data_IF_563423190508
#
_entry.id   IF_563423190508
#
_cell.length_a   1.000
_cell.length_b   1.000
_cell.length_c   1.000
_cell.angle_alpha   90.00
_cell.angle_beta   90.00
_cell.angle_gamma   90.00
#
_symmetry.space_group_name_H-M   'P 1'
#
loop_
_entity.id
_entity.type
_entity.pdbx_description
1 polymer ?
#
# COMPACT_ATOMS: atom_id res chain seq x y z
N UNK A 1 31.97 21.16 4.87
CA UNK A 1 31.97 22.27 5.45
C UNK A 1 31.82 23.32 4.77
N UNK A 2 32.15 23.64 3.51
CA UNK A 2 31.86 24.78 3.11
C UNK A 2 30.24 25.02 2.88
N UNK A 3 29.37 24.13 2.32
CA UNK A 3 28.08 23.92 2.23
C UNK A 3 27.81 24.64 3.25
N UNK A 4 27.81 23.79 4.65
CA UNK A 4 27.10 24.33 6.12
C UNK A 4 26.88 25.58 6.58
N UNK A 5 28.25 26.51 5.70
CA UNK A 5 27.99 27.74 5.78
C UNK A 5 27.46 28.40 4.40
N UNK A 6 26.57 27.33 3.58
CA UNK A 6 25.85 28.38 2.86
C UNK A 6 24.59 28.96 2.97
N UNK A 7 24.24 29.72 3.35
CA UNK A 7 22.31 30.47 3.62
C UNK A 7 21.70 29.66 2.65
N UNK A 8 21.85 29.55 1.11
CA UNK A 8 21.27 28.33 0.99
C UNK A 8 20.86 27.22 1.36
N UNK A 9 21.50 26.57 2.31
CA UNK A 9 21.21 25.30 2.97
C UNK A 9 20.23 25.52 4.09
N UNK A 10 20.55 26.21 4.57
CA UNK A 10 19.68 26.96 5.69
C UNK A 10 18.39 27.62 5.17
N UNK A 11 18.70 28.23 4.16
CA UNK A 11 17.11 28.49 3.46
C UNK A 11 16.27 27.16 2.91
N UNK A 12 16.93 26.30 2.51
CA UNK A 12 16.26 25.05 2.30
C UNK A 12 15.46 24.33 3.41
N UNK A 13 16.48 24.46 4.46
CA UNK A 13 15.94 23.98 5.74
C UNK A 13 15.11 24.57 5.98
N UNK A 14 14.99 25.71 5.75
CA UNK A 14 13.94 26.35 6.56
C UNK A 14 12.40 26.18 6.14
N UNK A 15 12.66 25.91 4.43
CA UNK A 15 11.81 26.02 3.55
C UNK A 15 10.56 24.47 3.68
N UNK A 16 12.05 23.08 3.77
CA UNK A 16 11.46 21.94 4.35
C UNK A 16 10.62 22.42 5.34
N UNK A 17 11.41 22.34 6.89
CA UNK A 17 10.24 23.19 7.94
C UNK A 17 8.82 23.62 7.90
N UNK A 18 9.45 24.67 6.74
CA UNK A 18 7.83 25.63 6.87
C UNK A 18 6.94 24.59 6.46
N UNK A 19 7.12 23.54 4.86
CA UNK A 19 6.27 22.59 4.36
C UNK A 19 5.55 21.95 5.53
N UNK A 20 6.31 21.08 6.42
CA UNK A 20 6.10 19.87 6.75
C UNK A 20 5.44 20.70 8.52
N UNK A 21 5.57 21.99 8.46
CA UNK A 21 5.42 22.48 9.87
C UNK A 21 4.00 21.74 9.92
N UNK A 22 2.72 22.17 9.07
CA UNK A 22 1.12 21.81 9.65
C UNK A 22 0.87 20.27 9.95
N UNK A 23 1.99 19.37 8.67
CA UNK A 23 2.32 17.93 9.69
C UNK A 23 2.41 17.68 11.23
N UNK A 24 3.85 18.64 10.83
CA UNK A 24 4.40 18.24 12.72
C UNK A 24 3.46 18.80 13.24
N UNK A 25 2.76 19.84 13.47
CA UNK A 25 1.38 20.47 14.43
C UNK A 25 0.32 19.51 14.75
N UNK A 26 0.05 18.91 13.51
CA UNK A 26 -0.73 17.70 13.40
C UNK A 26 -0.49 16.59 14.26
N UNK A 27 0.66 16.13 14.06
CA UNK A 27 1.08 14.57 14.89
C UNK A 27 0.98 15.50 16.39
N UNK A 28 1.53 16.36 16.90
CA UNK A 28 1.63 16.99 17.84
C UNK A 28 0.51 17.31 18.63
N UNK A 29 -0.50 17.40 17.91
CA UNK A 29 -1.96 17.64 18.94
C UNK A 29 -2.61 16.07 18.27
N UNK A 30 -2.61 15.23 18.11
CA UNK A 30 -2.56 13.66 17.62
C UNK A 30 -1.89 12.78 18.73
N UNK A 31 -1.14 13.12 19.46
CA UNK A 31 -0.22 12.30 20.13
C UNK A 31 0.47 11.27 19.57
N UNK A 32 1.30 11.82 18.52
CA UNK A 32 2.07 11.22 17.14
C UNK A 32 1.10 10.06 16.52
N UNK A 33 0.01 9.85 16.67
CA UNK A 33 -0.63 8.72 16.46
C UNK A 33 0.13 7.49 15.17
N UNK A 34 0.45 8.82 14.00
CA UNK A 34 1.31 7.85 13.32
C UNK A 34 2.08 6.89 13.52
N UNK A 35 3.18 7.05 14.87
CA UNK A 35 4.31 6.22 15.57
C UNK A 35 3.28 4.94 15.92
N UNK A 36 2.22 5.20 16.52
CA UNK A 36 1.22 3.88 16.65
C UNK A 36 0.79 3.02 15.62
N UNK A 37 0.64 3.23 14.77
CA UNK A 37 -0.11 3.10 13.49
C UNK A 37 1.13 2.56 13.15
N UNK A 38 2.55 2.68 12.77
CA UNK A 38 3.78 2.13 12.21
C UNK A 38 4.35 1.16 13.04
N UNK A 39 3.81 1.60 14.30
CA UNK A 39 4.20 0.11 15.10
C UNK A 39 3.21 -1.03 15.32
N UNK A 40 2.05 -0.80 14.98
CA UNK A 40 0.84 -2.26 14.65
C UNK A 40 1.46 -2.86 13.72
N UNK A 41 1.68 -1.79 12.00
CA UNK A 41 1.37 -2.64 11.15
C UNK A 41 2.99 -3.10 10.93
N UNK A 42 3.60 -2.51 11.62
CA UNK A 42 5.19 -3.07 11.51
C UNK A 42 5.11 -4.34 12.15
N UNK A 43 4.58 -5.06 12.98
CA UNK A 43 4.43 -5.72 14.11
C UNK A 43 3.60 -6.80 13.68
N UNK A 44 2.87 -6.60 12.83
CA UNK A 44 2.07 -7.39 11.86
C UNK A 44 2.86 -7.95 10.70
N UNK A 45 2.92 -6.92 9.63
CA UNK A 45 3.97 -7.43 8.72
C UNK A 45 5.34 -8.33 9.47
N UNK A 46 6.03 -8.35 9.74
CA UNK A 46 7.29 -9.03 10.78
C UNK A 46 5.91 -10.15 11.19
N UNK A 47 5.59 -10.82 11.89
CA UNK A 47 4.36 -11.57 12.17
C UNK A 47 4.02 -12.85 10.56
N UNK A 48 3.65 -12.20 9.92
CA UNK A 48 3.23 -12.79 8.82
C UNK A 48 4.17 -12.82 7.72
N UNK A 49 5.63 -12.64 8.08
CA UNK A 49 6.75 -12.61 6.93
C UNK A 49 6.52 -11.86 6.18
N UNK A 50 6.29 -10.32 5.94
CA UNK A 50 6.24 -9.43 4.89
C UNK A 50 7.88 -9.07 4.79
N UNK A 51 8.49 -9.08 5.52
CA UNK A 51 9.55 -8.14 5.44
C UNK A 51 10.84 -9.34 5.39
N UNK A 52 10.63 -10.59 5.17
CA UNK A 52 11.92 -11.70 4.63
C UNK A 52 11.90 -11.25 3.29
N UNK A 53 13.14 -11.91 3.01
CA UNK A 53 14.05 -11.85 1.77
C UNK A 53 14.07 -10.40 1.05
N UNK A 54 14.43 -9.57 2.52
CA UNK A 54 14.53 -8.11 1.47
C UNK A 54 15.71 -7.65 0.80
N UNK A 55 16.66 -8.25 0.65
CA UNK A 55 17.48 -8.15 -0.19
C UNK A 55 17.55 -9.23 -1.63
N UNK A 56 16.98 -10.34 -1.62
CA UNK A 56 16.50 -10.54 -2.96
C UNK A 56 15.07 -9.71 -3.93
N UNK A 57 14.58 -9.12 -3.12
CA UNK A 57 13.32 -8.54 -3.64
C UNK A 57 13.59 -7.20 -3.99
N UNK A 58 15.23 -6.79 -3.70
CA UNK A 58 15.77 -5.70 -4.04
C UNK A 58 15.75 -5.79 -5.84
N UNK A 59 16.24 -7.31 -6.31
CA UNK A 59 16.60 -7.30 -7.36
C UNK A 59 15.42 -7.81 -8.31
N UNK A 60 14.41 -8.20 -7.60
CA UNK A 60 13.10 -8.71 -8.53
C UNK A 60 12.22 -7.96 -8.41
N UNK A 61 11.70 -6.89 -7.46
CA UNK A 61 10.68 -6.57 -7.47
C UNK A 61 10.97 -4.90 -7.12
N UNK A 62 12.42 -4.00 -6.21
CA UNK A 62 12.82 -2.59 -6.15
C UNK A 62 13.23 -2.50 -7.74
N UNK A 63 14.28 -2.92 -7.98
CA UNK A 63 15.29 -2.67 -8.86
C UNK A 63 15.46 -3.35 -10.42
N UNK A 64 14.61 -4.24 -10.29
CA UNK A 64 14.48 -5.04 -11.47
C UNK A 64 15.90 -5.64 -11.98
N UNK A 65 16.03 -7.41 -11.88
CA UNK A 65 17.70 -8.26 -12.40
C UNK A 65 18.23 -7.25 -13.64
N UNK A 66 17.29 -7.13 -14.38
CA UNK A 66 17.85 -6.54 -15.74
C UNK A 66 18.61 -5.27 -15.69
N UNK A 67 18.30 -4.72 -14.79
CA UNK A 67 18.94 -3.35 -14.71
C UNK A 67 20.35 -3.31 -14.06
N UNK A 68 20.90 -4.62 -13.08
CA UNK A 68 21.78 -4.91 -11.98
C UNK A 68 23.05 -4.29 -12.70
N UNK A 69 23.20 -4.45 -13.88
CA UNK A 69 24.41 -3.99 -14.04
C UNK A 69 25.21 -1.98 -14.36
N UNK A 70 23.77 -1.78 -14.33
CA UNK A 70 23.90 -0.20 -14.60
C UNK A 70 23.96 0.17 -12.96
N UNK A 71 22.83 -0.58 -12.20
CA UNK A 71 23.19 -0.05 -10.73
C UNK A 71 24.12 -0.23 -9.68
N UNK A 72 24.94 -1.45 -9.87
CA UNK A 72 26.12 -1.68 -9.57
C UNK A 72 27.00 -0.75 -10.29
N UNK A 73 27.20 -0.35 -11.41
CA UNK A 73 28.19 0.70 -12.18
C UNK A 73 27.65 2.18 -11.67
N UNK A 74 26.74 2.39 -11.04
CA UNK A 74 26.37 3.45 -10.40
C UNK A 74 27.09 3.47 -8.75
N UNK A 75 27.12 2.30 -8.50
CA UNK A 75 27.79 2.08 -6.95
C UNK A 75 29.41 2.31 -7.01
N UNK A 76 29.87 1.73 -8.14
CA UNK A 76 31.01 1.71 -8.71
C UNK A 76 31.33 3.44 -8.96
N UNK A 77 30.56 4.31 -9.49
CA UNK A 77 30.81 5.75 -9.97
C UNK A 77 30.98 6.45 -8.59
N UNK A 78 29.98 6.12 -7.72
CA UNK A 78 29.69 7.10 -6.57
C UNK A 78 30.85 6.57 -5.44
N UNK A 79 31.45 5.16 -5.16
CA UNK A 79 32.80 4.78 -4.12
C UNK A 79 33.92 4.75 -4.90
N UNK A 80 34.30 4.51 -6.16
CA UNK A 80 35.61 4.28 -6.77
C UNK A 80 35.64 4.90 -7.89
N UNK A 81 35.10 5.22 -8.74
CA UNK A 81 35.21 6.51 -9.64
C UNK A 81 36.68 7.43 -9.43
N UNK A 82 37.55 7.88 -9.37
CA UNK A 82 38.76 8.72 -9.38
C UNK A 82 37.93 10.57 -9.35
N UNK A 83 37.43 10.77 -10.82
CA UNK A 83 36.67 11.81 -11.38
C UNK A 83 35.62 12.88 -10.07
N UNK A 84 35.05 11.43 -9.34
CA UNK A 84 33.85 11.96 -8.96
C UNK A 84 33.50 11.86 -7.43
N UNK A 85 34.42 12.24 -6.62
CA UNK A 85 34.15 12.25 -5.18
C UNK A 85 33.17 13.50 -4.85
N UNK A 86 32.99 14.30 -6.11
CA UNK A 86 31.45 15.34 -5.53
C UNK A 86 30.57 14.21 -5.05
N UNK A 87 30.27 13.36 -5.44
CA UNK A 87 28.83 12.44 -5.24
C UNK A 87 28.83 11.95 -4.38
N UNK A 88 30.04 11.37 -3.45
CA UNK A 88 30.03 9.93 -2.75
C UNK A 88 28.87 10.21 -1.64
N UNK A 89 28.58 11.38 -1.33
CA UNK A 89 27.28 11.59 -0.70
C UNK A 89 25.88 10.71 -1.09
N UNK A 90 25.69 10.47 -2.67
CA UNK A 90 24.28 10.21 -2.76
C UNK A 90 24.58 8.52 -2.38
N UNK A 91 26.12 8.25 -2.89
CA UNK A 91 26.48 7.16 -2.87
C UNK A 91 25.96 6.04 -1.17
N UNK A 92 25.82 7.40 -0.12
CA UNK A 92 25.77 6.94 1.03
C UNK A 92 24.32 7.19 1.35
N UNK A 93 23.38 8.05 0.78
CA UNK A 93 22.43 7.95 0.45
C UNK A 93 21.55 6.94 0.07
N UNK A 94 22.12 6.02 -0.73
CA UNK A 94 21.82 4.48 -0.87
C UNK A 94 21.56 3.56 0.32
N UNK A 95 23.15 3.68 0.72
CA UNK A 95 23.80 2.08 1.57
C UNK A 95 23.13 2.40 2.88
N UNK A 96 22.96 3.87 3.34
CA UNK A 96 22.76 4.11 4.48
C UNK A 96 20.73 3.64 5.27
N UNK A 97 20.02 4.12 4.55
CA UNK A 97 18.65 3.64 3.94
C UNK A 97 18.54 2.07 3.62
N UNK A 98 19.86 1.64 2.68
CA UNK A 98 19.45 0.18 2.38
C UNK A 98 19.88 -0.93 3.65
N UNK A 99 20.71 -0.73 4.75
CA UNK A 99 21.14 -1.15 6.12
C UNK A 99 20.34 -0.91 6.96
N UNK A 100 19.88 0.76 7.19
CA UNK A 100 18.96 0.76 7.96
C UNK A 100 17.38 0.00 8.24
N UNK A 101 16.90 0.04 6.85
CA UNK A 101 15.48 -0.51 6.41
C UNK A 101 16.09 -2.10 6.68
N UNK A 102 17.25 -2.88 6.31
CA UNK A 102 17.23 -4.00 6.21
C UNK A 102 17.04 -4.43 8.28
N UNK A 103 18.36 -3.68 8.98
CA UNK A 103 18.29 -4.01 10.03
C UNK A 103 16.83 -3.87 10.98
N UNK A 104 15.96 -2.73 10.85
CA UNK A 104 14.99 -2.49 11.39
C UNK A 104 13.46 -2.80 10.27
N UNK A 105 13.60 -4.41 9.66
CA UNK A 105 12.88 -4.92 9.23
C UNK A 105 11.99 -4.45 8.30
N UNK A 106 12.01 -3.66 7.81
CA UNK A 106 11.39 -2.59 6.94
C UNK A 106 10.92 -4.00 5.56
N UNK A 107 10.29 -2.99 4.90
CA UNK A 107 9.50 -3.35 3.57
C UNK A 107 10.56 -3.18 2.61
N UNK A 108 10.55 -4.36 1.71
CA UNK A 108 12.14 -4.22 0.51
C UNK A 108 11.47 -3.08 -0.28
N UNK A 109 9.86 -2.45 -0.66
CA UNK A 109 10.15 -1.84 -1.56
C UNK A 109 10.16 0.10 -1.07
N UNK A 110 10.63 -0.10 -0.03
CA UNK A 110 10.98 1.31 0.14
C UNK A 110 12.36 1.75 0.20
N UNK A 111 12.94 0.84 -0.48
CA UNK A 111 14.32 1.28 -1.04
C UNK A 111 14.12 1.83 -2.85
N UNK A 112 12.86 1.41 -3.58
CA UNK A 112 12.58 2.02 -4.83
C UNK A 112 12.95 3.26 -5.40
N UNK A 113 12.82 4.27 -4.76
CA UNK A 113 12.91 5.46 -4.66
C UNK A 113 14.41 5.77 -5.34
N UNK A 114 15.19 4.84 -4.69
CA UNK A 114 16.74 5.47 -4.35
C UNK A 114 17.28 4.36 -5.38
N UNK A 115 16.61 4.07 -6.36
CA UNK A 115 17.94 3.45 -7.70
C UNK A 115 18.00 4.09 -9.14
N UNK A 116 16.56 5.00 -8.91
CA UNK A 116 17.14 5.72 -10.27
C UNK A 116 18.59 6.58 -10.16
N UNK A 117 18.57 7.29 -9.14
CA UNK A 117 19.92 7.55 -8.71
C UNK A 117 21.59 6.74 -9.14
N UNK A 118 21.33 5.79 -8.78
CA UNK A 118 22.32 3.94 -9.41
C UNK A 118 21.85 4.37 -10.78
N UNK A 119 20.84 4.53 -11.77
CA UNK A 119 20.84 4.07 -12.82
C UNK A 119 21.67 4.99 -13.62
N UNK A 120 21.11 6.50 -12.97
CA UNK A 120 21.58 7.88 -13.51
C UNK A 120 23.04 7.58 -13.90
N UNK A 121 24.04 7.33 -12.69
CA UNK A 121 25.58 7.29 -12.26
C UNK A 121 26.16 6.50 -13.02
N UNK A 122 25.13 5.11 -13.11
CA UNK A 122 25.63 3.84 -13.90
C UNK A 122 25.23 4.04 -15.35
N UNK A 123 24.08 4.57 -15.98
CA UNK A 123 24.25 5.09 -17.24
C UNK A 123 25.26 6.17 -17.64
N UNK A 124 25.84 6.99 -16.82
CA UNK A 124 27.11 7.76 -17.47
C UNK A 124 28.36 7.15 -17.42
N UNK A 125 28.60 5.86 -16.57
CA UNK A 125 29.57 5.01 -16.50
C UNK A 125 29.40 3.85 -17.38
N UNK A 126 28.35 3.59 -17.52
CA UNK A 126 28.11 2.45 -19.01
C UNK A 126 28.66 3.31 -20.56
N UNK A 127 27.88 4.74 -20.19
CA UNK A 127 28.21 4.76 -21.78
C UNK A 127 29.80 5.44 -21.91
N UNK A 128 30.65 6.28 -21.00
CA UNK A 128 32.09 6.34 -21.23
C UNK A 128 32.37 5.15 -21.58
N UNK A 129 32.52 3.99 -21.12
CA UNK A 129 32.98 2.74 -21.55
C UNK A 129 32.66 2.27 -22.93
N UNK A 130 31.48 2.41 -23.12
CA UNK A 130 31.06 2.55 -24.53
C UNK A 130 32.21 3.37 -25.36
N UNK A 131 31.97 4.62 -24.93
CA UNK A 131 32.49 5.36 -26.03
C UNK A 131 34.49 5.30 -26.41
N UNK A 132 35.08 4.46 -25.29
CA UNK A 132 35.88 4.03 -25.72
C UNK A 132 36.20 2.55 -26.30
N UNK A 133 35.48 2.26 -27.14
CA UNK A 133 34.89 1.04 -28.01
C UNK A 133 34.92 1.96 -29.02
N UNK A 134 35.44 1.24 -30.59
CA UNK A 134 34.93 1.91 -31.59
C UNK A 134 33.69 2.05 -32.09
N UNK A 135 33.08 2.23 -33.16
CA UNK A 135 31.54 2.59 -32.95
C UNK A 135 30.33 1.89 -33.18
N UNK A 136 30.96 0.27 -33.99
CA UNK A 136 29.99 -0.77 -33.53
C UNK A 136 30.19 -1.40 -32.44
N UNK A 137 31.19 -1.44 -31.93
CA UNK A 137 31.23 -1.78 -30.13
C UNK A 137 29.89 -1.07 -29.75
N UNK A 138 30.37 0.07 -29.83
CA UNK A 138 29.45 1.09 -28.69
C UNK A 138 27.84 0.67 -29.26
N UNK A 139 27.51 0.47 -30.76
CA UNK A 139 26.49 0.43 -31.11
C UNK A 139 25.97 -1.09 -30.46
N UNK A 140 26.65 -1.82 -30.60
CA UNK A 140 26.14 -3.49 -29.97
C UNK A 140 26.00 -3.15 -28.33
N UNK A 141 26.25 -2.57 -27.90
CA UNK A 141 26.58 -2.71 -26.03
C UNK A 141 25.28 -1.47 -26.24
N UNK A 142 25.17 -0.59 -26.85
CA UNK A 142 23.78 0.15 -26.38
C UNK A 142 22.13 -0.38 -26.88
N UNK A 143 22.87 -1.39 -28.13
CA UNK A 143 21.68 -2.53 -28.78
C UNK A 143 21.39 -3.52 -27.06
N UNK A 144 22.65 -4.08 -26.86
CA UNK A 144 22.12 -4.59 -25.35
C UNK A 144 21.50 -4.37 -24.60
N UNK A 145 21.83 -3.16 -24.34
CA UNK A 145 21.21 -2.38 -23.04
C UNK A 145 19.94 -2.14 -23.49
N UNK A 146 19.17 -1.64 -24.21
CA UNK A 146 17.76 -1.27 -24.38
C UNK A 146 16.84 -2.69 -24.96
N UNK A 147 17.84 -3.73 -25.30
CA UNK A 147 17.20 -5.29 -24.92
C UNK A 147 16.98 -5.36 -23.70
N UNK A 148 18.14 -5.34 -23.16
CA UNK A 148 18.21 -5.55 -21.53
C UNK A 148 16.73 -4.73 -20.64
N UNK A 149 16.71 -3.35 -20.84
CA UNK A 149 15.44 -2.67 -20.59
C UNK A 149 14.17 -3.21 -20.63
N UNK A 150 14.10 -3.66 -21.87
CA UNK A 150 12.72 -3.44 -22.50
C UNK A 150 12.11 -5.33 -22.52
N UNK A 151 13.41 -6.23 -21.71
CA UNK A 151 13.12 -7.60 -21.67
C UNK A 151 12.99 -7.31 -19.96
N UNK A 152 13.21 -6.24 -19.18
CA UNK A 152 13.58 -5.99 -17.95
C UNK A 152 11.83 -5.41 -17.81
N UNK A 153 11.26 -4.31 -18.91
CA UNK A 153 9.86 -4.07 -18.68
C UNK A 153 8.71 -5.04 -18.56
N UNK A 154 9.43 -5.96 -20.03
CA UNK A 154 8.38 -7.04 -19.78
C UNK A 154 8.20 -7.90 -18.85
N UNK A 155 8.95 -8.24 -18.05
CA UNK A 155 9.43 -9.26 -17.28
C UNK A 155 8.37 -8.47 -15.87
N UNK A 156 8.10 -6.88 -15.85
CA UNK A 156 7.47 -6.15 -14.32
C UNK A 156 6.79 -6.46 -14.83
N UNK A 157 6.12 -6.37 -16.08
CA UNK A 157 4.46 -6.08 -16.67
C UNK A 157 4.28 -6.98 -16.48
N UNK A 158 4.77 -8.87 -17.06
CA UNK A 158 4.19 -9.98 -16.54
C UNK A 158 3.52 -10.53 -15.31
N UNK A 159 4.45 -9.94 -13.83
CA UNK A 159 5.05 -10.27 -12.83
C UNK A 159 4.11 -9.47 -11.79
N UNK A 160 4.07 -7.77 -12.41
CA UNK A 160 3.35 -6.55 -11.53
C UNK A 160 2.51 -6.56 -11.79
N UNK A 161 2.15 -6.50 -12.55
CA UNK A 161 0.82 -5.56 -13.30
C UNK A 161 -0.70 -6.53 -13.17
N UNK A 162 -1.40 -6.18 -13.06
CA UNK A 162 -2.92 -7.35 -13.66
C UNK A 162 -3.16 -7.00 -15.01
N UNK A 163 -2.58 -7.44 -15.96
CA UNK A 163 -2.73 -7.36 -17.39
C UNK A 163 -2.90 -9.15 -17.98
N UNK A 164 -2.75 -10.18 -16.96
CA UNK A 164 -3.42 -11.74 -16.85
C UNK A 164 -4.91 -11.59 -16.85
N UNK A 165 -5.34 -12.45 -17.22
CA UNK A 165 -6.49 -12.79 -17.44
C UNK A 165 -6.95 -13.20 -15.92
N UNK A 166 -7.93 -13.11 -14.92
CA UNK A 166 -8.25 -14.04 -13.62
C UNK A 166 -7.98 -15.33 -13.56
N UNK A 167 -7.78 -16.14 -13.09
CA UNK A 167 -7.48 -17.71 -13.25
C UNK A 167 -6.65 -18.04 -13.98
N UNK A 168 -5.76 -17.32 -15.29
CA UNK A 168 -4.82 -17.93 -16.08
C UNK A 168 -3.83 -18.20 -15.30
N UNK A 169 -2.91 -18.71 -16.21
CA UNK A 169 -1.44 -19.24 -15.49
C UNK A 169 -0.76 -18.08 -15.21
N UNK A 170 -0.78 -16.68 -15.88
CA UNK A 170 -0.01 -15.23 -15.62
C UNK A 170 -0.67 -14.77 -14.20
N UNK A 171 -2.06 -14.95 -13.99
CA UNK A 171 -2.66 -14.00 -12.76
C UNK A 171 -1.84 -14.78 -11.56
N UNK A 172 -2.09 -16.36 -11.76
CA UNK A 172 -1.66 -17.03 -10.53
C UNK A 172 -0.12 -17.10 -10.36
N UNK A 173 0.65 -16.88 -11.34
CA UNK A 173 2.17 -16.08 -11.01
C UNK A 173 2.38 -14.59 -10.55
N UNK A 174 1.16 -13.90 -10.92
CA UNK A 174 1.53 -12.56 -10.06
C UNK A 174 1.48 -12.67 -8.74
N UNK A 175 -0.37 -13.41 -8.73
CA UNK A 175 -1.01 -13.04 -7.69
C UNK A 175 -0.33 -14.24 -5.88
N UNK A 176 0.72 -14.81 -6.49
CA UNK A 176 1.90 -15.68 -5.52
C UNK A 176 2.87 -14.39 -5.31
N UNK A 177 3.39 -13.66 -5.95
CA UNK A 177 4.25 -12.22 -6.21
C UNK A 177 3.52 -11.59 -5.32
N UNK A 178 2.67 -11.29 -5.54
CA UNK A 178 1.91 -10.14 -4.63
C UNK A 178 0.16 -10.33 -4.57
N UNK A 179 -0.40 -9.85 -3.24
CA UNK A 179 -1.75 -9.92 -3.57
C UNK A 179 -3.14 -8.82 -3.92
N UNK A 180 -2.08 -7.92 -3.37
CA UNK A 180 -2.80 -6.46 -4.15
C UNK A 180 -3.81 -6.29 -4.87
N UNK A 181 -4.02 -7.39 -6.15
CA UNK A 181 -4.95 -7.11 -7.29
C UNK A 181 -6.24 -8.23 -6.76
N UNK A 182 -5.63 -9.27 -5.98
CA UNK A 182 -6.35 -10.21 -5.82
C UNK A 182 -7.34 -9.81 -4.81
N UNK A 183 -7.05 -9.01 -3.73
CA UNK A 183 -7.85 -8.23 -2.68
C UNK A 183 -8.81 -7.35 -3.35
N UNK A 184 -8.97 -7.07 -4.34
CA UNK A 184 -9.77 -5.72 -5.42
C UNK A 184 -10.83 -6.97 -5.82
N UNK A 185 -10.79 -8.09 -6.37
CA UNK A 185 -11.65 -8.94 -6.70
C UNK A 185 -12.63 -8.98 -6.11
N UNK A 186 -14.18 -9.29 -6.47
CA UNK A 186 -15.04 -9.03 -6.29
C UNK A 186 -15.66 -7.44 -5.14
N UNK A 187 -14.71 -6.27 -5.49
CA UNK A 187 -16.00 -5.41 -5.07
C UNK A 187 -16.83 -4.96 -5.49
N UNK A 188 -17.03 -4.85 -7.01
CA UNK A 188 -18.49 -4.67 -7.32
C UNK A 188 -19.65 -5.49 -6.98
N UNK A 189 -19.38 -6.61 -7.10
CA UNK A 189 -20.15 -7.46 -6.07
C UNK A 189 -20.29 -7.42 -4.78
N UNK A 190 -19.71 -7.30 -3.94
CA UNK A 190 -19.78 -6.71 -2.74
C UNK A 190 -20.72 -5.79 -2.06
N UNK A 191 -20.43 -4.40 -2.96
CA UNK A 191 -21.30 -3.45 -3.11
C UNK A 191 -22.38 -3.63 -4.00
N UNK A 192 -22.44 -4.28 -4.85
CA UNK A 192 -24.15 -5.00 -4.73
C UNK A 192 -25.04 -5.72 -3.62
N UNK A 193 -23.94 -6.77 -3.35
CA UNK A 193 -24.44 -7.44 -2.31
C UNK A 193 -25.37 -6.46 -0.90
N UNK A 194 -24.73 -5.48 -0.78
CA UNK A 194 -24.29 -4.82 0.61
C UNK A 194 -25.95 -3.80 0.13
N UNK A 195 -26.15 -3.43 -1.63
CA UNK A 195 -27.08 -2.40 -2.02
C UNK A 195 -28.37 -3.55 -1.52
N UNK A 196 -28.54 -4.54 -2.24
CA UNK A 196 -29.71 -5.23 -2.33
C UNK A 196 -30.14 -5.76 -0.65
N UNK A 197 -29.13 -5.79 0.45
CA UNK A 197 -29.84 -5.69 1.41
C UNK A 197 -29.96 -4.41 2.00
N UNK A 198 -29.54 -3.54 2.06
CA UNK A 198 -29.98 -2.00 2.50
C UNK A 198 -31.44 -1.61 1.60
N UNK A 199 -31.78 -1.92 0.32
CA UNK A 199 -33.01 -1.72 -0.31
C UNK A 199 -34.09 -2.02 0.05
N UNK A 200 -33.49 -3.92 0.53
CA UNK A 200 -34.68 -4.98 1.04
C UNK A 200 -35.08 -4.52 2.59
N UNK A 201 -34.41 -3.38 3.17
CA UNK A 201 -35.18 -2.19 4.57
C UNK A 201 -36.12 -1.39 4.11
N UNK A 202 -37.24 -1.63 5.45
CA UNK A 202 -38.17 -0.96 5.57
C UNK A 202 -37.56 0.40 5.06
N UNK A 203 -38.34 1.20 4.33
CA UNK A 203 -38.10 2.62 4.18
C UNK A 203 -37.67 3.69 5.63
N UNK A 204 -38.67 3.20 6.76
CA UNK A 204 -37.87 4.00 7.61
C UNK A 204 -37.12 3.97 8.40
N UNK A 205 -36.15 2.64 8.38
CA UNK A 205 -34.94 1.57 8.94
C UNK A 205 -33.89 2.76 7.82
N UNK A 206 -34.19 2.77 7.21
CA UNK A 206 -32.71 3.53 6.00
C UNK A 206 -32.24 4.71 6.48
N UNK A 207 -32.89 5.29 6.93
CA UNK A 207 -32.36 6.37 7.49
C UNK A 207 -31.57 6.63 8.76
N UNK A 208 -32.02 5.46 9.36
CA UNK A 208 -31.17 5.14 10.45
C UNK A 208 -30.64 4.17 10.49
N UNK A 209 -29.60 3.29 8.64
CA UNK A 209 -29.18 2.50 8.69
C UNK A 209 -27.71 2.73 8.71
N UNK A 210 -26.59 2.07 9.58
CA UNK A 210 -25.65 2.61 8.80
C UNK A 210 -24.73 1.06 8.16
N UNK A 211 -23.44 1.23 7.29
CA UNK A 211 -22.84 0.22 6.94
C UNK A 211 -21.44 0.06 7.65
N UNK A 212 -20.82 -0.97 8.59
CA UNK A 212 -19.48 -0.75 9.20
C UNK A 212 -19.13 -1.81 8.70
N UNK A 213 -17.81 -1.96 8.22
CA UNK A 213 -16.91 -2.51 7.39
C UNK A 213 -15.91 -2.89 8.51
N UNK A 214 -15.36 -3.86 8.09
CA UNK A 214 -14.23 -4.39 8.97
C UNK A 214 -12.90 -4.36 8.40
N UNK A 215 -12.53 -4.13 7.48
CA UNK A 215 -11.41 -3.94 6.93
C UNK A 215 -11.29 -1.91 5.94
N UNK A 216 -10.14 -1.95 5.62
CA UNK A 216 -10.07 -0.64 4.71
C UNK A 216 -10.62 -1.18 2.78
N UNK A 217 -10.19 -2.18 2.44
CA UNK A 217 -10.55 -2.50 1.66
C UNK A 217 -12.19 -2.76 1.21
N UNK A 218 -12.90 -3.81 2.17
CA UNK A 218 -14.40 -3.10 2.25
C UNK A 218 -14.88 -1.97 2.15
N UNK A 219 -14.28 -0.79 3.27
CA UNK A 219 -14.89 -0.08 3.33
C UNK A 219 -14.79 0.85 2.02
N UNK A 220 -13.25 0.99 1.28
CA UNK A 220 -13.15 1.58 0.18
C UNK A 220 -13.89 0.98 -1.45
N UNK A 221 -13.83 0.14 -1.08
CA UNK A 221 -14.75 -0.73 -2.49
C UNK A 221 -16.45 -0.64 -2.32
N UNK A 222 -16.84 -0.78 -1.16
CA UNK A 222 -18.32 -0.23 -0.78
C UNK A 222 -18.78 1.21 -1.10
N UNK A 223 -17.70 2.36 -0.73
CA UNK A 223 -17.93 3.38 -1.57
C UNK A 223 -17.47 4.17 -2.39
N UNK A 224 -16.57 3.08 -3.15
CA UNK A 224 -16.59 3.60 -4.42
C UNK A 224 -17.51 3.21 -5.51
N UNK A 225 -18.05 1.56 -5.33
CA UNK A 225 -19.22 1.09 -6.05
C UNK A 225 -20.48 1.21 -5.96
N UNK A 226 -20.63 1.42 -4.50
CA UNK A 226 -21.98 1.65 -3.73
C UNK A 226 -23.44 3.15 -3.70
N UNK A 227 -21.97 4.29 -4.39
CA UNK A 227 -22.29 5.55 -4.59
C UNK A 227 -23.47 5.58 -5.43
N UNK A 228 -22.98 4.80 -6.59
CA UNK A 228 -23.63 4.84 -7.79
C UNK A 228 -24.97 3.35 -7.63
N UNK A 229 -25.02 3.09 -6.71
CA UNK A 229 -26.10 2.09 -5.85
C UNK A 229 -27.32 2.57 -4.65
N UNK A 230 -26.67 3.93 -4.21
CA UNK A 230 -27.12 4.87 -3.73
C UNK A 230 -27.31 4.10 -2.06
N UNK A 231 -25.84 3.74 -1.74
CA UNK A 231 -25.49 3.41 -0.64
C UNK A 231 -25.06 5.05 0.14
N UNK A 232 -25.48 4.42 1.26
CA UNK A 232 -24.94 5.70 2.71
C UNK A 232 -23.21 5.31 2.21
N UNK A 233 -22.68 6.59 2.61
CA UNK A 233 -20.72 6.56 3.27
C UNK A 233 -20.93 5.13 4.37
N UNK A 234 -19.85 4.58 4.26
CA UNK A 234 -19.44 3.39 4.99
C UNK A 234 -18.39 3.83 6.14
N UNK A 235 -18.87 3.47 7.50
CA UNK A 235 -17.99 3.79 8.58
C UNK A 235 -17.47 2.79 8.68
N UNK A 236 -16.28 2.89 9.48
CA UNK A 236 -15.43 1.71 9.83
C UNK A 236 -14.03 2.06 10.94
N UNK A 237 -14.03 1.46 11.53
CA UNK A 237 -12.97 1.47 12.89
C UNK A 237 -11.50 1.64 12.64
N UNK A 238 -11.09 0.95 10.67
CA UNK A 238 -9.83 1.33 10.51
C UNK A 238 -9.28 2.62 10.64
N UNK A 239 -7.87 2.80 10.46
CA UNK A 239 -7.23 3.94 10.08
C UNK A 239 -8.12 5.35 10.21
N UNK A 240 -8.23 6.29 9.19
CA UNK A 240 -8.59 7.26 9.41
C UNK A 240 -10.14 7.51 9.38
N UNK A 241 -10.44 6.48 8.90
CA UNK A 241 -12.12 6.06 9.05
C UNK A 241 -12.94 6.17 10.51
N UNK A 242 -11.75 6.22 11.49
CA UNK A 242 -12.21 5.95 12.62
C UNK A 242 -12.45 7.78 13.25
N UNK A 243 -11.66 8.43 12.51
CA UNK A 243 -11.91 9.60 12.94
C UNK A 243 -12.82 10.54 12.33
N UNK A 244 -13.66 9.14 11.04
CA UNK A 244 -14.73 10.38 10.28
C UNK A 244 -15.74 10.23 11.32
N UNK A 245 -16.07 8.93 12.30
CA UNK A 245 -17.17 8.81 13.17
C UNK A 245 -18.20 8.01 12.65
N UNK A 246 -19.25 7.72 13.44
CA UNK A 246 -20.23 7.86 12.69
C UNK A 246 -21.42 8.21 12.28
N UNK A 247 -21.54 9.52 12.05
CA UNK A 247 -21.76 10.52 11.87
C UNK A 247 -22.44 11.16 13.16
N UNK A 248 -23.81 12.07 12.48
CA UNK A 248 -24.82 13.07 13.87
C UNK A 248 -25.46 12.33 14.94
N UNK A 249 -25.91 11.10 13.99
CA UNK A 249 -26.88 10.33 14.67
C UNK A 249 -26.18 9.21 14.96
N UNK A 250 -26.48 8.13 15.79
CA UNK A 250 -26.43 6.79 16.24
C UNK A 250 -27.29 5.96 15.01
N UNK A 251 -26.52 5.05 14.66
CA UNK A 251 -27.17 4.26 13.95
C UNK A 251 -28.09 3.57 14.74
N UNK A 252 -29.31 2.83 14.23
CA UNK A 252 -30.37 1.80 14.94
C UNK A 252 -29.95 0.48 13.88
N UNK A 253 -30.04 0.77 12.75
CA UNK A 253 -29.51 -0.68 11.93
C UNK A 253 -27.91 -0.53 11.41
N UNK A 254 -27.34 -1.79 11.67
CA UNK A 254 -25.83 -1.91 10.69
C UNK A 254 -26.08 -2.91 10.08
N UNK A 255 -25.71 -3.16 8.79
CA UNK A 255 -25.28 -3.83 7.95
C UNK A 255 -23.64 -4.11 8.01
N UNK A 256 -23.24 -5.14 8.57
CA UNK A 256 -21.78 -5.46 9.52
C UNK A 256 -21.30 -6.14 8.50
N UNK A 257 -20.23 -5.71 7.75
CA UNK A 257 -19.41 -6.69 6.53
C UNK A 257 -17.91 -6.78 7.31
N UNK A 258 -16.92 -7.92 6.78
CA UNK A 258 -15.80 -8.15 7.63
C UNK A 258 -15.99 -8.34 8.58
N UNK A 259 -16.92 -8.98 9.36
CA UNK A 259 -16.87 -9.64 10.94
C UNK A 259 -17.29 -11.21 11.01
N UNK A 260 -16.98 -11.05 11.51
CA UNK A 260 -17.50 -12.97 12.34
C UNK A 260 -18.55 -12.47 12.93
N UNK A 261 -19.25 -13.73 12.95
CA UNK A 261 -20.46 -13.77 13.53
C UNK A 261 -20.29 -13.67 15.09
N UNK A 262 -19.09 -13.92 16.00
CA UNK A 262 -18.63 -13.71 17.45
C UNK A 262 -19.00 -12.62 17.42
N UNK A 263 -18.61 -11.82 16.41
CA UNK A 263 -18.01 -10.35 16.93
C UNK A 263 -19.44 -9.64 16.32
N UNK A 264 -20.63 -9.77 15.62
CA UNK A 264 -21.59 -9.10 15.36
C UNK A 264 -22.90 -9.27 16.56
N UNK A 265 -22.49 -10.84 17.05
CA UNK A 265 -22.99 -11.19 18.16
C UNK A 265 -22.89 -10.12 19.94
N UNK A 266 -21.03 -10.02 19.42
CA UNK A 266 -20.59 -9.34 20.74
C UNK A 266 -21.22 -7.60 20.99
N UNK A 267 -21.38 -7.32 19.39
CA UNK A 267 -21.91 -5.86 19.46
C UNK A 267 -23.32 -5.21 19.18
N UNK A 268 -24.05 -6.45 18.99
CA UNK A 268 -25.33 -6.53 18.96
C UNK A 268 -26.40 -7.51 19.82
N UNK A 269 -27.40 -7.06 20.28
CA UNK A 269 -28.54 -8.11 20.64
C UNK A 269 -29.36 -9.02 19.60
N UNK A 270 -29.31 -8.08 18.41
CA UNK A 270 -29.74 -9.14 17.47
C UNK A 270 -29.62 -9.09 16.10
N UNK A 271 -29.16 -10.43 15.88
CA UNK A 271 -28.14 -10.71 14.53
C UNK A 271 -28.56 -11.70 13.85
N UNK A 272 -28.83 -10.94 12.42
CA UNK A 272 -29.18 -11.62 11.14
C UNK A 272 -28.08 -12.28 10.59
N UNK A 273 -28.32 -13.43 9.45
CA UNK A 273 -27.40 -13.29 8.27
C UNK A 273 -28.22 -12.49 7.07
N UNK A 274 -27.53 -12.04 6.30
CA UNK A 274 -28.34 -10.62 5.50
C UNK A 274 -27.74 -11.35 4.08
N UNK A 275 -26.61 -11.56 4.33
CA UNK A 275 -25.53 -12.15 2.54
C UNK A 275 -24.70 -12.70 3.35
N UNK A 276 -24.03 -12.87 1.86
CA UNK A 276 -22.51 -13.89 2.02
C UNK A 276 -22.18 -12.93 0.58
N UNK A 277 -20.81 -12.82 0.55
CA UNK A 277 -19.77 -12.36 -0.32
C UNK A 277 -19.01 -12.84 -1.03
N UNK A 278 -19.19 -13.06 -2.62
CA UNK A 278 -18.94 -13.76 -3.39
C UNK A 278 -18.10 -13.02 -4.56
N UNK A 279 -17.44 -13.74 -5.21
CA UNK A 279 -17.03 -12.79 -6.60
C UNK A 279 -17.41 -14.28 -7.87
N UNK A 280 -17.72 -13.35 -9.45
CA UNK A 280 -18.08 -14.61 -10.01
C UNK A 280 -16.16 -15.06 -10.90
N UNK A 281 -15.44 -14.87 -10.21
CA UNK A 281 -14.68 -15.87 -10.48
C UNK A 281 -13.91 -16.47 -9.47
N UNK A 282 -14.75 -17.05 -8.30
CA UNK A 282 -14.57 -17.60 -7.12
C UNK A 282 -12.98 -17.69 -6.57
N UNK A 283 -12.63 -16.27 -6.62
CA UNK A 283 -11.07 -16.32 -6.30
C UNK A 283 -11.53 -16.10 -4.65
N UNK A 284 -10.45 -16.35 -4.09
CA UNK A 284 -10.23 -16.74 -2.50
C UNK A 284 -9.12 -15.67 -1.60
N UNK A 285 -9.61 -14.73 -1.90
CA UNK A 285 -9.49 -13.34 -1.28
C UNK A 285 -9.98 -13.28 0.84
N UNK A 286 -9.36 -11.65 1.35
CA UNK A 286 -9.67 -11.20 2.89
C UNK A 286 -11.39 -11.47 2.55
N UNK A 287 -12.30 -10.80 1.31
CA UNK A 287 -13.41 -10.54 2.22
C UNK A 287 -14.29 -12.20 1.63
N UNK A 288 -13.75 -12.74 0.84
CA UNK A 288 -14.67 -14.28 0.58
C UNK A 288 -14.39 -15.60 1.12
N UNK A 289 -12.78 -15.20 2.11
CA UNK A 289 -12.31 -16.60 2.84
C UNK A 289 -12.51 -16.23 4.62
N UNK A 290 -12.57 -14.84 4.88
CA UNK A 290 -12.25 -14.65 6.37
C UNK A 290 -13.20 -14.41 6.90
N UNK A 291 -13.82 -13.46 6.50
CA UNK A 291 -15.54 -13.07 6.84
C UNK A 291 -16.18 -12.86 5.87
N UNK A 292 -16.96 -13.70 4.94
CA UNK A 292 -17.64 -13.33 4.01
C UNK A 292 -19.33 -13.03 4.25
N UNK A 293 -19.77 -13.60 5.46
CA UNK A 293 -21.02 -13.71 5.84
C UNK A 293 -20.82 -11.99 6.04
N UNK A 294 -22.53 -11.37 5.96
CA UNK A 294 -22.94 -9.89 5.96
C UNK A 294 -24.07 -10.29 6.72
N UNK A 295 -23.86 -9.32 7.89
CA UNK A 295 -24.96 -9.44 9.14
C UNK A 295 -25.22 -8.32 9.34
N UNK A 296 -27.15 -8.20 9.50
CA UNK A 296 -28.24 -7.33 10.12
C UNK A 296 -27.91 -7.03 11.32
N UNK A 297 -27.28 -6.20 11.86
CA UNK A 297 -27.64 -6.13 13.32
C UNK A 297 -28.42 -5.01 14.12
N UNK A 298 -29.27 -5.04 15.13
CA UNK A 298 -29.98 -4.15 15.78
C UNK A 298 -29.94 -4.27 17.04
N UNK A 299 -29.78 -3.31 17.74
CA UNK A 299 -29.85 -2.85 19.07
C UNK A 299 -28.21 -3.11 19.56
N UNK A 300 -27.85 -2.11 19.36
CA UNK A 300 -26.20 -2.43 19.85
C UNK A 300 -26.09 -2.38 21.58
N UNK A 301 -25.14 -3.33 22.33
CA UNK A 301 -25.10 -3.18 23.21
C UNK A 301 -24.50 -1.71 24.20
N UNK A 302 -23.94 -1.60 23.51
CA UNK A 302 -23.42 -0.30 24.39
C UNK A 302 -23.32 0.83 23.10
N UNK A 303 -23.87 1.99 24.09
CA UNK A 303 -24.09 3.62 23.17
C UNK A 303 -22.98 3.72 22.34
N UNK A 304 -23.25 4.36 21.13
CA UNK A 304 -22.53 4.51 20.32
C UNK A 304 -21.10 5.04 20.68
N UNK A 305 -21.17 6.28 21.43
CA UNK A 305 -19.95 7.03 21.65
C UNK A 305 -19.30 6.39 22.73
N UNK A 306 -19.82 5.25 23.24
CA UNK A 306 -18.71 4.24 24.16
C UNK A 306 -18.32 2.89 23.20
N UNK A 307 -18.77 2.71 22.46
CA UNK A 307 -18.63 1.58 21.23
C UNK A 307 -17.15 2.26 20.10
N UNK A 308 -17.80 3.07 19.77
CA UNK A 308 -16.68 3.91 18.98
C UNK A 308 -15.41 4.53 19.51
N UNK A 309 -15.40 5.05 20.76
CA UNK A 309 -13.99 5.27 21.38
C UNK A 309 -13.43 4.36 21.70
N UNK A 310 -13.68 2.95 21.42
CA UNK A 310 -12.77 1.85 22.00
C UNK A 310 -12.91 0.69 20.13
N UNK A 311 -13.11 1.10 19.42
CA UNK A 311 -13.13 0.58 17.86
C UNK A 311 -11.98 1.70 17.32
N UNK A 312 -11.60 1.91 17.52
CA UNK A 312 -10.08 2.14 16.74
C UNK A 312 -9.23 0.88 16.43
N UNK A 313 -8.58 0.52 15.19
CA UNK A 313 -8.09 -0.39 14.59
C UNK A 313 -6.89 0.19 13.82
N UNK A 314 -5.96 -0.08 13.30
CA UNK A 314 -4.65 -0.36 12.94
C UNK A 314 -4.44 -1.30 12.05
N UNK A 315 -5.14 -2.13 11.33
CA UNK A 315 -4.96 -2.50 10.41
C UNK A 315 -4.82 -4.58 10.51
#
# INVERSE_FOLDING_TARGET
RRYLRSPWLWAGAAVSVAIFLPNLLWQIQHDFISLTFLNHIHTRDVEIGRTGGYFVQQLFVSANLFTLPLWVAGLYFYFVAPSDRRYRALGWMFLVPLLLFFLAQGRFYYMAPAYPMLFAAGAVVWEQWLAQRGSTGARVGRGATWTALGAGAVFSAITMMPIAPINSAGWRLTSRIHDNFTEQIGWPELAATVAEIYRALPEAEKAHTAILAGNYGEAGGINLYGRRLGLPEVISGINTYWWRGYGPEPPEVVILVGFSRADAERFAQRVELAGHVTNPYGVRNEETKDHPDIFLCRGFRKPWPEFWKKFQRFG
#
